data_IF_693136690957
#
_entry.id   IF_693136690957
#
_cell.length_a   1.000
_cell.length_b   1.000
_cell.length_c   1.000
_cell.angle_alpha   90.00
_cell.angle_beta   90.00
_cell.angle_gamma   90.00
#
_symmetry.space_group_name_H-M   'P 1'
#
loop_
_entity.id
_entity.type
_entity.pdbx_description
1 polymer ?
#
# COMPACT_ATOMS: atom_id res chain seq x y z
N UNK A 1 -46.77 9.05 10.67
CA UNK A 1 -45.73 7.55 11.70
C UNK A 1 -45.78 8.13 12.81
N UNK A 2 -45.84 7.69 13.98
CA UNK A 2 -45.83 7.82 15.20
C UNK A 2 -44.14 7.99 16.01
N UNK A 3 -43.48 8.86 16.74
CA UNK A 3 -42.28 8.92 16.78
C UNK A 3 -41.16 8.04 17.19
N UNK A 4 -42.54 7.28 18.02
CA UNK A 4 -41.61 6.16 18.43
C UNK A 4 -41.44 4.94 17.12
N UNK A 5 -42.28 4.83 16.46
CA UNK A 5 -42.17 3.99 15.55
C UNK A 5 -41.01 4.49 14.31
N UNK A 6 -40.82 6.16 13.76
CA UNK A 6 -39.40 6.38 13.51
C UNK A 6 -38.48 6.19 14.23
N UNK A 7 -38.25 6.27 15.20
CA UNK A 7 -37.23 6.21 16.20
C UNK A 7 -36.36 4.48 15.90
N UNK A 8 -37.61 3.50 16.17
CA UNK A 8 -37.44 2.39 15.67
C UNK A 8 -37.33 1.53 14.65
N UNK A 9 -37.60 2.58 13.56
CA UNK A 9 -37.20 2.47 12.13
C UNK A 9 -35.91 2.52 11.94
N UNK A 10 -35.11 4.27 12.68
CA UNK A 10 -33.82 4.66 12.51
C UNK A 10 -32.80 3.78 12.93
N UNK A 11 -32.89 3.05 14.40
CA UNK A 11 -32.28 2.66 14.98
C UNK A 11 -32.55 0.77 14.20
N UNK A 12 -32.86 0.53 13.37
CA UNK A 12 -33.25 -1.17 12.72
C UNK A 12 -32.21 -0.15 11.71
N UNK A 13 -32.55 0.42 10.26
CA UNK A 13 -31.77 1.37 9.44
C UNK A 13 -30.42 1.73 10.12
N UNK A 14 -30.40 2.16 11.45
CA UNK A 14 -28.91 2.11 11.52
C UNK A 14 -28.09 1.26 11.50
N UNK A 15 -28.74 -0.18 12.38
CA UNK A 15 -27.96 -1.38 12.41
C UNK A 15 -27.69 -1.92 10.92
N UNK A 16 -28.72 -2.28 10.64
CA UNK A 16 -28.47 -2.42 8.89
C UNK A 16 -27.46 -1.87 8.12
N UNK A 17 -27.43 -0.45 8.15
CA UNK A 17 -26.35 0.40 7.58
C UNK A 17 -24.57 -0.08 8.10
N UNK A 18 -24.53 -0.38 9.42
CA UNK A 18 -23.54 -0.88 9.87
C UNK A 18 -23.19 -2.05 9.80
N UNK A 19 -23.99 -2.72 9.61
CA UNK A 19 -23.82 -4.27 8.69
C UNK A 19 -23.80 -4.35 7.45
N UNK A 20 -24.08 -3.28 7.03
CA UNK A 20 -23.88 -3.40 4.82
C UNK A 20 -22.38 -2.93 5.19
N UNK A 21 -22.00 -2.02 5.96
CA UNK A 21 -20.31 -1.05 5.95
C UNK A 21 -19.59 -2.46 6.36
N UNK A 22 -19.95 -2.95 7.12
CA UNK A 22 -18.97 -4.20 7.89
C UNK A 22 -18.84 -5.41 6.64
N UNK A 23 -19.78 -5.96 6.13
CA UNK A 23 -20.02 -6.38 5.38
C UNK A 23 -19.15 -6.04 4.07
N UNK A 24 -19.52 -4.25 3.49
CA UNK A 24 -18.48 -3.77 2.23
C UNK A 24 -17.06 -4.37 2.60
N UNK A 25 -16.38 -3.49 4.10
CA UNK A 25 -15.16 -3.55 4.19
C UNK A 25 -14.68 -4.97 4.20
N UNK A 26 -15.14 -5.77 4.73
CA UNK A 26 -14.84 -7.27 4.29
C UNK A 26 -15.01 -7.82 2.82
N UNK A 27 -15.71 -7.80 2.53
CA UNK A 27 -15.92 -7.64 0.94
C UNK A 27 -14.70 -7.20 0.27
N UNK A 28 -14.07 -5.89 0.57
CA UNK A 28 -13.02 -5.20 0.07
C UNK A 28 -11.40 -5.72 0.60
N UNK A 29 -11.62 -6.14 1.61
CA UNK A 29 -10.22 -7.20 2.13
C UNK A 29 -10.07 -8.11 1.28
N UNK A 30 -11.08 -8.99 1.50
CA UNK A 30 -11.00 -10.15 0.47
C UNK A 30 -10.27 -10.00 -1.17
N UNK A 31 -11.55 -9.22 -1.56
CA UNK A 31 -10.83 -8.63 -2.82
C UNK A 31 -9.49 -8.23 -3.07
N UNK A 32 -8.87 -7.34 -2.38
CA UNK A 32 -7.60 -6.61 -2.05
C UNK A 32 -6.71 -7.83 -1.89
N UNK A 33 -6.78 -8.64 -1.21
CA UNK A 33 -6.22 -10.18 -1.20
C UNK A 33 -6.17 -10.70 -1.87
N UNK A 34 -7.27 -11.40 -2.27
CA UNK A 34 -7.38 -12.12 -4.01
C UNK A 34 -6.52 -11.55 -4.90
N UNK A 35 -6.53 -9.90 -4.81
CA UNK A 35 -5.76 -9.40 -5.89
C UNK A 35 -4.51 -9.28 -6.10
N UNK A 36 -3.93 -9.42 -4.58
CA UNK A 36 -3.12 -9.65 -4.02
C UNK A 36 -1.69 -11.19 -4.60
N UNK A 37 -2.92 -12.04 -4.33
CA UNK A 37 -2.34 -13.42 -4.19
C UNK A 37 -2.40 -13.82 -5.95
N UNK A 38 -2.66 -12.70 -6.77
CA UNK A 38 -2.80 -13.15 -8.36
C UNK A 38 -1.95 -12.39 -8.80
N UNK A 39 -1.50 -11.62 -8.33
CA UNK A 39 -0.46 -10.29 -9.00
C UNK A 39 0.64 -9.95 -8.40
N UNK A 40 0.86 -11.37 -7.43
CA UNK A 40 2.04 -11.42 -6.84
C UNK A 40 3.55 -12.33 -7.80
N UNK A 41 4.80 -11.64 -8.11
CA UNK A 41 5.41 -11.82 -8.48
C UNK A 41 6.35 -12.52 -8.37
N UNK A 42 6.99 -13.42 -7.50
CA UNK A 42 7.82 -14.27 -6.65
C UNK A 42 9.09 -13.87 -7.11
N UNK A 43 9.42 -13.52 -8.05
CA UNK A 43 11.06 -13.58 -8.79
C UNK A 43 11.16 -12.60 -9.81
N UNK A 44 10.33 -11.44 -9.50
CA UNK A 44 10.75 -9.91 -9.98
C UNK A 44 12.08 -9.03 -9.37
N UNK A 45 12.27 -10.02 -8.32
CA UNK A 45 13.52 -8.93 -7.33
C UNK A 45 14.89 -9.30 -7.56
N UNK A 46 15.31 -8.49 -7.94
CA UNK A 46 16.57 -9.02 -7.30
C UNK A 46 17.41 -9.18 -6.17
N UNK A 47 16.56 -8.80 -5.12
CA UNK A 47 17.34 -8.98 -3.88
C UNK A 47 16.19 -10.29 -2.80
N UNK A 48 15.97 -11.03 -3.85
CA UNK A 48 15.09 -12.28 -2.86
C UNK A 48 16.36 -12.80 -2.86
N UNK A 49 16.17 -13.41 -1.35
CA UNK A 49 17.71 -14.48 -1.06
C UNK A 49 18.45 -15.49 -1.48
N UNK A 50 16.43 -16.48 -2.31
CA UNK A 50 16.83 -17.58 -2.79
C UNK A 50 17.42 -17.03 -4.28
N UNK A 51 17.17 -15.88 -4.37
CA UNK A 51 18.06 -15.34 -6.28
C UNK A 51 19.67 -15.14 -6.06
N UNK A 52 19.79 -14.76 -4.76
CA UNK A 52 21.27 -14.76 -4.30
C UNK A 52 22.36 -15.86 -4.25
N UNK A 53 21.14 -16.75 -3.80
CA UNK A 53 22.04 -18.61 -3.43
C UNK A 53 22.60 -18.73 -5.09
N UNK A 54 21.66 -18.68 -5.75
CA UNK A 54 22.29 -19.09 -7.41
C UNK A 54 23.30 -18.17 -8.07
N UNK A 55 23.48 -17.72 -7.27
CA UNK A 55 24.83 -16.33 -7.58
C UNK A 55 26.17 -16.83 -7.07
N UNK A 56 25.83 -16.73 -5.75
CA UNK A 56 27.22 -17.09 -5.05
C UNK A 56 27.62 -19.02 -4.77
N UNK A 57 26.94 -19.66 -5.23
CA UNK A 57 26.86 -20.83 -5.07
C UNK A 57 27.76 -21.33 -6.48
N UNK A 58 27.67 -20.66 -7.47
CA UNK A 58 29.00 -21.17 -8.77
C UNK A 58 29.87 -20.24 -8.87
N UNK A 59 29.88 -19.36 -8.03
CA UNK A 59 31.32 -18.39 -7.88
C UNK A 59 32.27 -19.13 -6.69
N UNK A 60 31.36 -19.21 -6.09
CA UNK A 60 32.18 -19.97 -4.90
C UNK A 60 32.80 -21.54 -5.38
N UNK A 61 32.11 -22.48 -6.07
CA UNK A 61 32.32 -23.68 -6.87
C UNK A 61 33.53 -23.42 -7.58
N UNK A 62 33.55 -22.20 -8.47
CA UNK A 62 34.81 -21.52 -9.47
C UNK A 62 35.98 -21.35 -8.74
N UNK A 63 35.82 -20.48 -7.50
CA UNK A 63 36.89 -20.18 -6.73
C UNK A 63 37.82 -21.38 -5.75
N UNK A 64 36.35 -22.48 -5.54
CA UNK A 64 37.23 -23.80 -4.76
C UNK A 64 38.26 -24.86 -6.08
N UNK A 65 37.60 -24.75 -6.63
CA UNK A 65 37.94 -25.28 -8.21
C UNK A 65 39.40 -25.14 -8.46
N UNK A 66 39.22 -23.77 -8.55
CA UNK A 66 40.53 -22.76 -9.40
C UNK A 66 41.71 -23.08 -8.16
N UNK A 67 41.27 -23.05 -6.90
CA UNK A 67 42.47 -23.48 -5.78
C UNK A 67 42.57 -24.55 -5.79
N UNK A 68 41.77 -25.69 -5.74
CA UNK A 68 42.45 -27.17 -5.09
C UNK A 68 43.23 -27.38 -6.80
N UNK A 69 42.50 -26.90 -7.95
CA UNK A 69 43.24 -27.39 -9.22
C UNK A 69 44.04 -26.57 -9.95
N UNK A 70 44.07 -25.38 -9.33
CA UNK A 70 45.35 -24.03 -10.04
C UNK A 70 46.62 -24.81 -10.66
N UNK A 71 46.88 -25.31 -9.38
CA UNK A 71 48.46 -25.64 -9.56
C UNK A 71 48.56 -27.14 -11.03
N UNK A 72 47.64 -27.51 -10.68
CA UNK A 72 47.89 -28.74 -11.60
C UNK A 72 47.30 -27.93 -13.00
N UNK A 73 46.29 -27.20 -13.24
CA UNK A 73 45.99 -26.45 -14.47
C UNK A 73 47.11 -25.71 -14.61
N UNK A 74 48.52 -25.08 -13.92
CA UNK A 74 49.03 -24.48 -14.46
C UNK A 74 50.59 -24.98 -14.72
N UNK A 75 50.71 -26.56 -14.42
CA UNK A 75 51.61 -27.60 -14.43
C UNK A 75 51.54 -27.88 -15.70
N UNK A 76 50.01 -28.26 -15.97
CA UNK A 76 49.78 -28.97 -17.55
C UNK A 76 50.28 -27.61 -18.42
N UNK A 77 49.89 -26.07 -18.09
CA UNK A 77 49.76 -24.98 -19.04
C UNK A 77 51.53 -25.00 -19.67
N UNK A 78 52.69 -25.47 -19.05
CA UNK A 78 53.49 -25.43 -19.40
C UNK A 78 54.36 -26.38 -20.27
N UNK A 79 53.63 -27.15 -20.39
CA UNK A 79 54.06 -28.72 -21.50
C UNK A 79 52.91 -28.69 -22.56
N UNK A 80 52.30 -28.16 -22.88
CA UNK A 80 51.20 -27.77 -23.96
C UNK A 80 52.12 -27.51 -25.58
N UNK A 81 52.34 -28.87 -26.27
CA UNK A 81 52.11 -29.09 -27.24
C UNK A 81 50.70 -28.93 -27.95
N UNK A 82 50.44 -28.70 -29.35
CA UNK A 82 49.22 -28.58 -30.41
C UNK A 82 48.01 -29.70 -30.02
N UNK A 83 48.82 -31.02 -29.61
CA UNK A 83 47.88 -31.91 -29.12
C UNK A 83 47.21 -32.12 -27.52
N UNK A 84 48.27 -31.07 -27.07
CA UNK A 84 48.23 -30.78 -25.55
C UNK A 84 46.74 -30.18 -25.36
N UNK A 85 46.65 -28.74 -26.20
CA UNK A 85 45.51 -27.79 -26.14
C UNK A 85 44.28 -28.82 -26.60
N UNK A 86 43.94 -29.92 -26.81
CA UNK A 86 42.50 -30.26 -27.45
C UNK A 86 42.48 -31.29 -25.97
N UNK A 87 43.43 -31.66 -25.50
CA UNK A 87 43.23 -32.65 -23.81
C UNK A 87 43.03 -31.66 -22.62
N UNK A 88 43.45 -30.54 -22.55
CA UNK A 88 43.02 -29.56 -21.66
C UNK A 88 41.82 -29.07 -22.05
N UNK A 89 41.02 -28.11 -23.30
CA UNK A 89 40.40 -28.18 -23.14
C UNK A 89 38.84 -29.23 -23.12
N UNK A 90 39.26 -30.45 -23.66
CA UNK A 90 38.40 -31.52 -23.32
C UNK A 90 38.16 -31.39 -21.37
N UNK A 91 39.48 -31.48 -20.87
CA UNK A 91 39.30 -31.31 -19.13
C UNK A 91 38.52 -29.96 -18.68
N UNK A 92 39.06 -29.18 -19.21
CA UNK A 92 38.07 -28.19 -18.85
C UNK A 92 36.13 -28.40 -18.98
N UNK A 93 36.16 -29.12 -20.57
CA UNK A 93 34.84 -28.68 -20.75
C UNK A 93 34.09 -29.43 -19.91
N UNK A 94 34.77 -30.98 -19.95
CA UNK A 94 33.79 -31.83 -18.87
C UNK A 94 34.16 -31.96 -16.88
N UNK A 95 35.18 -31.28 -16.45
CA UNK A 95 35.19 -30.51 -14.83
C UNK A 95 35.05 -29.40 -14.71
N UNK A 96 34.42 -27.99 -15.69
CA UNK A 96 33.89 -27.14 -15.06
C UNK A 96 32.49 -26.84 -16.03
N UNK A 97 32.66 -27.08 -17.51
CA UNK A 97 31.55 -26.84 -17.94
C UNK A 97 30.76 -27.43 -17.78
N UNK A 98 30.49 -28.60 -18.06
CA UNK A 98 29.18 -30.21 -17.69
C UNK A 98 29.05 -29.76 -16.48
N UNK A 99 29.51 -29.87 -14.84
CA UNK A 99 28.78 -29.92 -14.06
C UNK A 99 28.06 -28.26 -13.35
N UNK A 100 28.69 -27.31 -14.07
CA UNK A 100 28.25 -25.72 -14.27
C UNK A 100 27.10 -25.65 -14.69
N UNK A 101 26.65 -26.73 -16.16
CA UNK A 101 25.29 -26.51 -17.21
C UNK A 101 24.57 -27.62 -16.64
N UNK A 102 24.74 -28.72 -16.05
CA UNK A 102 23.76 -29.61 -14.98
C UNK A 102 23.21 -29.25 -13.74
N UNK A 103 24.46 -28.17 -13.26
CA UNK A 103 23.96 -27.15 -11.99
C UNK A 103 23.05 -26.59 -12.38
N UNK A 104 23.32 -25.40 -13.07
CA UNK A 104 21.76 -24.41 -13.65
C UNK A 104 21.13 -25.47 -14.63
N UNK A 105 20.30 -26.10 -14.97
CA UNK A 105 19.65 -27.22 -15.62
C UNK A 105 18.77 -27.81 -14.61
N UNK A 106 19.21 -28.39 -13.29
CA UNK A 106 18.60 -28.53 -12.42
C UNK A 106 17.97 -27.57 -11.38
N UNK A 107 19.01 -26.77 -11.55
CA UNK A 107 18.44 -25.35 -10.74
C UNK A 107 16.73 -24.84 -11.28
N UNK A 108 17.01 -24.37 -12.80
CA UNK A 108 15.98 -24.62 -14.06
C UNK A 108 14.47 -25.18 -13.49
N UNK A 109 14.89 -26.69 -13.94
CA UNK A 109 13.86 -27.30 -13.35
C UNK A 109 13.36 -27.30 -12.05
N UNK A 110 13.65 -27.45 -10.82
CA UNK A 110 13.41 -27.11 -9.48
C UNK A 110 12.72 -25.78 -9.25
N UNK A 111 13.30 -24.52 -9.75
CA UNK A 111 12.65 -23.06 -10.07
C UNK A 111 11.56 -23.35 -10.46
N UNK A 112 11.12 -23.70 -12.20
CA UNK A 112 9.97 -24.11 -12.64
C UNK A 112 8.95 -24.95 -11.95
N UNK A 113 9.58 -26.04 -11.28
CA UNK A 113 8.31 -26.74 -10.60
C UNK A 113 7.95 -25.78 -9.20
N UNK A 114 9.04 -24.96 -8.35
CA UNK A 114 8.41 -24.57 -7.55
C UNK A 114 7.66 -23.52 -7.64
N UNK A 115 7.92 -22.46 -9.23
CA UNK A 115 6.91 -21.67 -9.51
C UNK A 115 5.64 -22.08 -9.71
N UNK A 116 5.88 -23.44 -10.48
CA UNK A 116 4.17 -23.84 -10.39
C UNK A 116 3.53 -24.05 -9.56
N UNK A 117 4.08 -24.75 -8.72
CA UNK A 117 3.50 -25.26 -7.53
C UNK A 117 2.90 -24.28 -6.69
N UNK A 118 3.71 -23.45 -6.23
CA UNK A 118 3.74 -22.16 -6.01
C UNK A 118 1.99 -21.46 -6.52
N UNK A 119 2.43 -20.80 -7.64
CA UNK A 119 1.15 -20.45 -8.40
C UNK A 119 0.08 -21.28 -8.71
N UNK A 120 -0.32 -22.90 -8.65
CA UNK A 120 -1.64 -23.65 -8.24
C UNK A 120 -1.95 -23.31 -7.07
N UNK A 121 -1.09 -23.67 -5.83
CA UNK A 121 -1.59 -23.05 -4.32
C UNK A 121 -2.15 -21.97 -4.32
N UNK A 122 -1.83 -21.09 -5.14
CA UNK A 122 -2.62 -19.59 -5.16
C UNK A 122 -3.79 -19.43 -5.97
N UNK A 123 -3.64 -20.15 -6.97
CA UNK A 123 -5.38 -19.96 -7.74
C UNK A 123 -6.32 -21.31 -6.85
N UNK A 124 -5.60 -21.70 -6.18
CA UNK A 124 -6.86 -22.66 -5.36
C UNK A 124 -7.35 -21.82 -3.79
N UNK A 125 -6.52 -21.42 -3.45
CA UNK A 125 -6.71 -20.36 -2.56
C UNK A 125 -7.58 -19.31 -2.95
N UNK A 126 -7.32 -18.33 -4.42
CA UNK A 126 -7.63 -17.51 -4.73
C UNK A 126 -9.37 -17.73 -5.44
N UNK A 127 -9.35 -19.07 -5.95
CA UNK A 127 -10.99 -19.74 -6.13
C UNK A 127 -11.52 -19.97 -4.46
N UNK A 128 -10.94 -20.42 -3.54
CA UNK A 128 -11.79 -20.62 -2.42
C UNK A 128 -12.48 -19.41 -2.38
N UNK A 129 -11.88 -18.01 -1.77
CA UNK A 129 -11.71 -16.62 -1.54
C UNK A 129 -13.36 -16.83 -2.94
N UNK A 130 -12.95 -16.90 -3.51
CA UNK A 130 -14.12 -16.60 -4.62
C UNK A 130 -15.04 -16.61 -4.26
N UNK A 131 -15.61 -17.76 -3.77
CA UNK A 131 -16.92 -18.16 -2.82
C UNK A 131 -17.39 -17.51 -1.77
N UNK A 132 -16.70 -17.18 -1.44
CA UNK A 132 -16.56 -16.21 -0.48
C UNK A 132 -17.28 -14.89 -0.42
N UNK A 133 -16.01 -14.31 -1.45
CA UNK A 133 -16.58 -12.75 -2.22
C UNK A 133 -17.97 -12.63 -3.00
N UNK A 134 -18.53 -13.79 -3.34
CA UNK A 134 -20.32 -14.02 -3.99
C UNK A 134 -20.88 -14.00 -2.53
N UNK A 135 -20.44 -14.87 -2.04
CA UNK A 135 -21.72 -15.22 -0.40
C UNK A 135 -21.86 -13.58 -0.17
N UNK A 136 -20.57 -12.65 0.40
CA UNK A 136 -20.56 -11.05 0.73
C UNK A 136 -21.44 -10.09 -0.11
N UNK A 137 -21.36 -10.10 -1.40
CA UNK A 137 -22.04 -9.68 -2.64
C UNK A 137 -23.51 -9.82 -2.70
N UNK A 138 -23.83 -10.95 -2.17
CA UNK A 138 -25.05 -10.98 -2.32
C UNK A 138 -25.88 -10.63 -1.30
N UNK A 139 -25.39 -10.71 0.12
CA UNK A 139 -25.37 -10.56 1.39
C UNK A 139 -25.71 -9.23 1.45
N UNK A 140 -24.71 -8.37 0.57
CA UNK A 140 -24.42 -6.75 0.80
C UNK A 140 -25.47 -6.56 -0.38
N UNK A 141 -26.09 -7.27 -1.19
CA UNK A 141 -27.19 -6.76 -2.18
C UNK A 141 -28.81 -7.20 -1.64
N UNK A 142 -29.08 -8.10 -1.02
CA UNK A 142 -29.79 -8.09 -0.10
C UNK A 142 -29.81 -7.81 1.23
N UNK A 143 -29.04 -6.83 1.72
CA UNK A 143 -28.85 -5.49 3.18
C UNK A 143 -29.33 -4.46 2.30
N UNK A 144 -29.37 -4.31 0.77
CA UNK A 144 -29.32 -2.99 0.29
C UNK A 144 -30.95 -2.83 0.04
N UNK A 145 -31.23 -3.78 -0.93
CA UNK A 145 -32.86 -3.78 -1.05
C UNK A 145 -33.70 -4.09 0.52
N UNK A 146 -32.89 -4.48 1.12
CA UNK A 146 -34.02 -4.19 2.77
C UNK A 146 -34.63 -3.24 3.02
N UNK A 147 -32.68 -2.26 3.07
CA UNK A 147 -32.79 -0.77 3.36
C UNK A 147 -33.93 0.46 1.97
N UNK A 148 -33.89 -0.09 0.80
CA UNK A 148 -34.39 0.24 -0.34
C UNK A 148 -36.12 0.17 0.26
N UNK A 149 -36.49 -0.71 0.98
CA UNK A 149 -37.69 -1.19 0.87
C UNK A 149 -38.55 -0.96 2.16
N UNK A 150 -37.71 -1.04 3.24
CA UNK A 150 -38.42 -0.40 4.72
C UNK A 150 -38.03 0.37 5.53
N UNK A 151 -36.56 1.14 5.00
CA UNK A 151 -36.19 2.44 5.52
C UNK A 151 -36.82 3.47 5.26
N UNK A 152 -37.27 4.30 6.38
CA UNK A 152 -37.62 5.71 6.17
C UNK A 152 -37.36 6.72 5.83
N UNK A 153 -35.72 6.43 6.20
CA UNK A 153 -34.44 7.72 5.77
C UNK A 153 -34.03 7.39 3.86
N UNK A 154 -33.59 8.93 3.78
CA UNK A 154 -33.94 8.66 2.31
C UNK A 154 -32.60 8.34 1.73
N UNK A 155 -32.57 8.07 0.85
CA UNK A 155 -31.09 6.94 0.12
C UNK A 155 -29.61 7.89 0.23
N UNK A 156 -29.92 9.43 -0.18
CA UNK A 156 -28.56 9.92 0.49
C UNK A 156 -28.33 10.14 1.82
N UNK A 157 -28.95 9.86 2.89
CA UNK A 157 -27.96 9.86 4.30
C UNK A 157 -28.40 8.22 4.78
N UNK A 158 -28.17 7.48 3.96
CA UNK A 158 -27.97 6.17 4.15
C UNK A 158 -26.52 5.69 4.30
N UNK A 159 -26.22 6.07 5.44
CA UNK A 159 -24.84 5.78 5.62
C UNK A 159 -24.27 6.17 6.98
N UNK A 160 -23.08 5.37 7.76
CA UNK A 160 -23.32 5.47 9.26
C UNK A 160 -23.75 6.71 9.86
N UNK A 161 -22.30 7.18 9.93
CA UNK A 161 -22.68 9.34 10.34
C UNK A 161 -23.74 9.24 10.26
N UNK A 162 -24.50 9.43 8.98
CA UNK A 162 -25.78 10.67 9.27
C UNK A 162 -26.88 9.13 9.64
N UNK A 163 -26.66 8.53 9.55
CA UNK A 163 -28.38 7.70 10.45
C UNK A 163 -28.03 7.80 11.85
N UNK A 164 -26.76 7.69 12.14
CA UNK A 164 -26.09 7.48 13.87
C UNK A 164 -26.51 9.37 14.45
N UNK A 165 -26.62 10.28 13.58
CA UNK A 165 -26.92 11.38 14.03
C UNK A 165 -28.16 11.77 13.49
N UNK A 166 -29.12 11.19 13.08
CA UNK A 166 -30.57 11.24 12.64
C UNK A 166 -31.30 10.64 13.96
N UNK A 167 -30.43 9.55 14.93
CA UNK A 167 -30.75 8.70 15.70
C UNK A 167 -30.70 9.87 16.73
N UNK A 168 -29.80 10.31 17.11
CA UNK A 168 -29.45 11.27 18.05
C UNK A 168 -30.57 12.87 18.22
N UNK A 169 -30.45 13.54 17.11
CA UNK A 169 -31.90 13.94 17.12
C UNK A 169 -32.86 13.72 17.64
N UNK A 170 -33.79 13.02 17.19
CA UNK A 170 -34.31 11.99 17.73
C UNK A 170 -34.61 11.55 19.38
N UNK A 171 -33.57 11.52 19.64
CA UNK A 171 -33.58 11.17 21.33
C UNK A 171 -32.87 12.35 22.08
N UNK A 172 -31.85 13.04 21.66
CA UNK A 172 -31.55 14.27 22.65
C UNK A 172 -31.90 15.63 21.74
N UNK A 173 -32.41 15.95 20.46
CA UNK A 173 -32.99 17.17 20.15
C UNK A 173 -34.12 17.77 20.11
N UNK A 174 -35.25 16.18 20.29
CA UNK A 174 -36.39 16.34 20.28
C UNK A 174 -36.92 16.96 19.44
N UNK A 175 -36.79 15.88 18.26
CA UNK A 175 -37.61 16.10 16.70
C UNK A 175 -38.54 15.07 16.95
N UNK A 176 -39.36 15.60 16.13
CA UNK A 176 -41.07 14.98 16.16
C UNK A 176 -40.87 14.32 14.55
N UNK A 177 -39.98 14.96 13.44
CA UNK A 177 -40.46 14.48 12.52
C UNK A 177 -38.94 14.02 11.71
N UNK A 178 -39.13 12.96 10.99
CA UNK A 178 -37.70 12.67 10.37
C UNK A 178 -37.26 14.12 9.11
N UNK A 179 -38.40 14.74 8.78
CA UNK A 179 -37.79 16.39 8.20
C UNK A 179 -36.96 17.22 9.21
N UNK A 180 -36.81 17.11 10.11
CA UNK A 180 -36.59 18.13 11.29
C UNK A 180 -35.16 17.45 11.41
N UNK A 181 -34.91 16.05 11.48
CA UNK A 181 -33.93 15.75 11.45
C UNK A 181 -33.02 15.53 10.56
N UNK A 182 -33.33 15.98 9.20
CA UNK A 182 -32.40 15.96 8.06
C UNK A 182 -32.14 17.57 8.08
N UNK A 183 -32.88 18.64 8.39
CA UNK A 183 -32.38 19.69 8.39
C UNK A 183 -31.59 20.18 9.35
N UNK A 184 -32.07 19.57 10.69
CA UNK A 184 -31.01 19.72 11.82
C UNK A 184 -29.44 18.98 11.33
N UNK A 185 -29.62 17.82 10.77
CA UNK A 185 -28.15 17.13 10.00
C UNK A 185 -27.67 18.55 9.04
N UNK A 186 -28.37 19.00 8.37
CA UNK A 186 -27.62 19.69 7.12
C UNK A 186 -27.33 21.03 7.76
N UNK A 187 -27.83 21.75 8.83
CA UNK A 187 -27.76 22.50 9.30
C UNK A 187 -26.20 22.05 9.94
N UNK A 188 -26.18 21.49 10.63
CA UNK A 188 -25.11 21.06 11.77
C UNK A 188 -23.92 20.63 10.52
N UNK A 189 -23.70 20.09 9.21
CA UNK A 189 -23.18 19.98 8.40
C UNK A 189 -22.97 21.25 7.39
N UNK A 190 -23.51 22.13 7.17
CA UNK A 190 -23.36 23.41 6.69
C UNK A 190 -22.32 24.41 7.65
N UNK A 191 -22.66 24.31 9.02
CA UNK A 191 -22.09 24.76 9.83
C UNK A 191 -20.70 24.59 10.12
N UNK A 192 -20.27 23.05 10.13
CA UNK A 192 -18.92 22.26 9.97
C UNK A 192 -18.11 22.91 9.04
N UNK A 193 -18.33 22.53 7.81
CA UNK A 193 -18.03 23.18 6.64
C UNK A 193 -17.36 24.54 6.75
N UNK A 194 -18.46 25.29 7.06
CA UNK A 194 -18.25 27.08 7.53
C UNK A 194 -17.28 27.23 8.47
N UNK A 195 -17.04 26.28 9.45
CA UNK A 195 -16.01 26.63 10.65
C UNK A 195 -14.26 26.23 10.22
N UNK A 196 -14.40 24.97 9.30
CA UNK A 196 -12.99 24.57 8.80
C UNK A 196 -12.69 25.53 7.51
N UNK A 197 -13.61 25.86 6.86
CA UNK A 197 -13.20 27.04 5.79
C UNK A 197 -12.89 28.26 6.99
N UNK A 198 -12.99 28.76 7.71
CA UNK A 198 -13.52 29.50 8.46
C UNK A 198 -11.42 29.09 9.05
N UNK A 199 -11.50 28.25 9.50
CA UNK A 199 -10.17 27.93 10.00
C UNK A 199 -9.14 27.69 9.17
N UNK A 200 -9.20 27.01 7.91
CA UNK A 200 -8.23 27.35 6.62
C UNK A 200 -7.76 28.79 6.48
N UNK A 201 -8.64 30.01 6.31
CA UNK A 201 -8.56 30.75 6.07
C UNK A 201 -7.80 31.38 7.14
N UNK A 202 -8.06 31.70 8.29
CA UNK A 202 -7.17 31.80 8.98
C UNK A 202 -6.06 31.42 9.29
N UNK A 203 -5.35 29.93 9.42
CA UNK A 203 -4.45 29.69 8.52
C UNK A 203 -3.34 29.96 7.85
N UNK A 204 -4.23 30.68 6.71
CA UNK A 204 -3.62 31.10 5.60
C UNK A 204 -3.02 32.59 5.94
N UNK A 205 -3.64 33.53 6.41
CA UNK A 205 -3.71 34.29 7.07
C UNK A 205 -2.38 34.80 8.11
N UNK A 206 -2.02 33.65 8.99
CA UNK A 206 -1.42 33.45 10.01
C UNK A 206 0.22 33.50 9.14
N UNK A 207 -0.17 32.03 7.68
CA UNK A 207 1.00 32.10 7.29
C UNK A 207 1.46 33.09 6.38
N UNK A 208 0.69 34.03 6.26
CA UNK A 208 1.18 35.34 5.43
C UNK A 208 1.75 36.47 6.03
N UNK A 209 1.14 36.51 7.89
CA UNK A 209 1.96 37.32 8.77
C UNK A 209 3.22 37.08 9.21
N UNK A 210 3.56 35.85 9.31
CA UNK A 210 4.72 35.23 9.72
C UNK A 210 5.73 35.38 8.31
N UNK A 211 5.38 34.98 7.37
CA UNK A 211 6.17 35.21 5.90
C UNK A 211 6.55 37.24 5.32
N UNK A 212 5.55 37.56 6.32
CA UNK A 212 5.79 39.35 5.95
C UNK A 212 6.54 39.58 7.50
N UNK A 213 6.64 38.80 8.25
CA UNK A 213 7.40 38.94 9.36
C UNK A 213 8.97 38.61 9.29
N UNK A 214 8.80 37.57 8.58
CA UNK A 214 10.16 37.03 8.39
C UNK A 214 11.01 37.96 7.14
N UNK A 215 10.39 38.95 6.29
CA UNK A 215 10.79 39.85 5.04
C UNK A 215 11.19 40.76 6.45
N UNK A 216 10.41 41.38 7.40
CA UNK A 216 10.67 42.65 7.76
C UNK A 216 11.91 42.28 8.51
N UNK A 217 11.85 40.89 9.20
CA UNK A 217 13.26 41.00 10.12
C UNK A 217 14.42 40.82 9.40
N UNK A 218 14.41 40.08 8.19
CA UNK A 218 15.40 40.31 6.85
C UNK A 218 15.72 41.79 6.69
N UNK A 219 14.91 42.36 6.38
CA UNK A 219 15.05 44.06 5.67
C UNK A 219 15.67 44.73 7.09
N UNK A 220 15.41 44.35 8.55
CA UNK A 220 15.68 45.46 9.46
C UNK A 220 17.01 44.61 9.88
N UNK A 221 17.57 43.33 9.85
CA UNK A 221 18.83 43.01 9.66
C UNK A 221 19.78 43.71 8.64
N UNK A 222 19.29 43.67 7.66
CA UNK A 222 20.10 44.20 6.31
C UNK A 222 20.25 45.83 6.44
N UNK A 223 19.75 46.40 6.97
CA UNK A 223 19.65 47.78 7.28
C UNK A 223 20.77 47.80 8.12
N UNK A 224 20.97 47.05 9.50
CA UNK A 224 21.40 47.03 10.40
C UNK A 224 22.68 46.68 10.31
N UNK A 225 23.02 45.79 9.23
CA UNK A 225 24.40 45.41 9.03
C UNK A 225 24.62 46.92 7.72
N UNK A 226 24.21 47.32 7.40
CA UNK A 226 24.29 48.81 6.55
C UNK A 226 24.68 50.09 7.12
N UNK A 227 24.10 50.02 8.86
CA UNK A 227 24.69 50.98 9.01
C UNK A 227 26.12 50.78 10.23
N UNK A 228 26.13 49.34 10.37
CA UNK A 228 27.66 48.68 11.39
C UNK A 228 28.52 49.17 10.07
N UNK A 229 28.18 48.79 8.87
CA UNK A 229 29.45 49.27 7.83
C UNK A 229 30.10 50.48 7.30
N UNK A 230 28.70 51.37 7.55
CA UNK A 230 28.99 53.18 7.46
C UNK A 230 29.67 53.71 8.44
N UNK A 231 29.78 53.13 10.05
CA UNK A 231 30.40 52.91 11.29
C UNK A 231 31.39 53.03 10.78
N UNK A 232 31.56 51.62 10.74
CA UNK A 232 33.52 51.44 10.66
C UNK A 232 34.13 52.17 9.62
N UNK A 233 33.24 52.40 8.42
CA UNK A 233 34.67 52.86 7.39
C UNK A 233 34.03 55.03 7.95
N UNK A 234 33.36 54.77 8.62
CA UNK A 234 33.46 56.43 9.38
C UNK A 234 34.74 56.64 10.41
N UNK A 235 34.98 55.32 10.97
CA UNK A 235 35.94 55.26 12.23
C UNK A 235 37.57 54.83 11.61
N UNK A 236 37.51 54.82 10.52
CA UNK A 236 38.76 54.10 9.52
C UNK A 236 39.80 55.55 8.80
N UNK A 237 38.93 56.61 8.98
CA UNK A 237 39.36 58.13 8.55
C UNK A 237 39.91 58.95 9.51
#
# INVERSE_FOLDING_TARGET
>A
MDRNNLLENIQWTKDVVLELEGVTEKHRGLSAHQHSLLNYKPFEGLHNPLMLRFYVVPILFIVITLFILGDLLASLFIFIDAEGIWMFLSGITLFIVLPLAGYFLLLRTISNYLIRKSKVTRIEEAQGLQSSIESLHKTSMELKNSLAEHSAVPQSYLFPYAVSKLESFLVKHRADTLKECINLYEQEEANEKQQQEAEKRHQEQLREMERQNQKMVKAVNKVKTQVEKNRDDYFHY
#
